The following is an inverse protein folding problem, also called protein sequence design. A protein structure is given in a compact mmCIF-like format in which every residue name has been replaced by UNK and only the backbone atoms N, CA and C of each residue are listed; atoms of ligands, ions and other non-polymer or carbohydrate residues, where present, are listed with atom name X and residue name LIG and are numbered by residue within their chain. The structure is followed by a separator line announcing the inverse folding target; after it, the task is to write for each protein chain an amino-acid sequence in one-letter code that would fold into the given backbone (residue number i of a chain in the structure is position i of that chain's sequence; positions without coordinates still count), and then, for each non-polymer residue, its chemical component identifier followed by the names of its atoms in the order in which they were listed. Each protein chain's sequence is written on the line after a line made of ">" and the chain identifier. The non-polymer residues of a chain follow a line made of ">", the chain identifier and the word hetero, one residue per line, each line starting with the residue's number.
data_IF_387576316996
#
_entry.id   IF_387576316996
#
_cell.length_a   1.000
_cell.length_b   1.000
_cell.length_c   1.000
_cell.angle_alpha   90.00
_cell.angle_beta   90.00
_cell.angle_gamma   90.00
#
_symmetry.space_group_name_H-M   'P 1'
#
loop_
_entity.id
_entity.type
_entity.pdbx_description
1 polymer ?
#
# COMPACT_ATOMS: atom_id res chain seq x y z
N UNK A 1 15.14 -49.74 32.47
CA UNK A 1 14.37 -49.47 33.42
C UNK A 1 14.29 -47.76 33.13
N UNK A 2 13.50 -46.90 33.12
CA UNK A 2 12.91 -46.12 33.82
C UNK A 2 14.25 -44.75 33.54
N UNK A 3 14.03 -43.74 32.44
CA UNK A 3 12.77 -42.79 32.13
C UNK A 3 12.88 -41.40 33.16
N UNK A 4 12.93 -40.21 32.59
CA UNK A 4 12.46 -39.04 33.19
C UNK A 4 13.44 -37.70 33.25
N UNK A 5 13.57 -36.64 32.77
CA UNK A 5 12.61 -35.56 32.52
C UNK A 5 13.34 -34.62 31.08
N UNK A 6 12.25 -34.41 30.36
CA UNK A 6 12.64 -33.41 29.35
C UNK A 6 12.10 -32.24 30.10
N UNK A 7 12.53 -31.07 29.19
CA UNK A 7 11.92 -29.38 28.97
C UNK A 7 12.40 -28.89 27.82
N UNK A 8 11.26 -29.56 26.53
CA UNK A 8 11.28 -28.65 25.63
C UNK A 8 10.87 -26.99 26.17
N UNK A 9 11.60 -25.75 25.29
CA UNK A 9 10.88 -25.26 24.74
C UNK A 9 11.59 -24.14 23.37
N UNK A 10 11.25 -24.95 22.69
CA UNK A 10 11.15 -24.45 21.23
C UNK A 10 10.05 -22.89 21.01
N UNK A 11 10.64 -21.77 21.06
CA UNK A 11 9.70 -20.73 20.75
C UNK A 11 10.21 -19.70 19.78
N UNK A 12 9.63 -20.12 18.70
CA UNK A 12 8.49 -18.97 17.67
C UNK A 12 9.96 -18.44 16.87
N UNK A 13 10.21 -17.92 15.46
CA UNK A 13 10.28 -16.70 14.35
C UNK A 13 11.66 -17.65 13.98
N UNK A 14 11.38 -17.74 12.60
CA UNK A 14 12.98 -18.06 12.09
C UNK A 14 13.29 -16.72 11.43
N UNK A 15 14.61 -16.56 11.26
CA UNK A 15 15.02 -16.23 9.94
C UNK A 15 16.27 -17.06 9.64
N UNK A 16 16.17 -17.51 8.13
CA UNK A 16 16.90 -18.01 7.50
C UNK A 16 17.80 -16.78 6.95
N UNK A 17 19.24 -16.68 7.49
CA UNK A 17 20.17 -15.79 7.06
C UNK A 17 20.94 -16.94 6.56
N UNK A 18 20.94 -17.20 5.19
CA UNK A 18 22.09 -18.40 4.43
C UNK A 18 23.38 -17.74 4.88
N UNK A 19 24.02 -17.33 6.03
CA UNK A 19 25.43 -16.74 5.91
C UNK A 19 25.96 -18.37 5.63
N UNK A 20 27.24 -18.13 4.67
CA UNK A 20 27.77 -19.88 4.46
C UNK A 20 28.67 -19.38 5.07
N UNK A 21 29.08 -20.94 6.03
CA UNK A 21 29.85 -20.42 6.45
C UNK A 21 31.30 -19.91 5.84
N UNK A 22 32.25 -18.52 6.52
CA UNK A 22 32.57 -17.53 6.05
C UNK A 22 34.36 -18.55 6.04
N UNK A 23 34.60 -19.09 4.87
CA UNK A 23 36.02 -19.87 4.94
C UNK A 23 37.20 -18.92 4.76
N UNK A 24 37.46 -18.44 6.20
CA UNK A 24 38.94 -17.79 6.23
C UNK A 24 39.97 -18.03 5.74
N UNK A 25 41.07 -17.68 4.38
CA UNK A 25 41.89 -17.85 4.34
C UNK A 25 42.76 -17.55 4.36
N UNK A 26 44.04 -17.87 4.97
CA UNK A 26 44.95 -17.65 5.78
C UNK A 26 46.26 -17.68 5.07
N UNK A 27 47.21 -17.00 4.38
CA UNK A 27 47.94 -16.72 3.84
C UNK A 27 49.20 -17.21 4.78
N UNK A 28 50.30 -18.12 4.22
CA UNK A 28 51.33 -19.15 5.45
C UNK A 28 51.91 -17.86 5.85
N UNK A 29 52.33 -16.55 5.41
CA UNK A 29 53.02 -15.72 6.55
C UNK A 29 52.61 -15.15 7.49
N UNK A 30 51.00 -15.47 7.70
CA UNK A 30 50.31 -14.89 9.22
C UNK A 30 50.04 -16.11 10.04
N UNK A 31 50.43 -17.06 9.65
CA UNK A 31 50.44 -17.95 10.85
C UNK A 31 51.78 -18.43 11.34
N UNK A 32 51.52 -18.28 12.78
CA UNK A 32 52.64 -18.34 13.64
C UNK A 32 53.41 -19.85 13.95
N UNK A 33 54.47 -19.94 12.85
CA UNK A 33 55.08 -20.82 13.17
C UNK A 33 55.70 -21.71 14.17
N UNK A 34 55.18 -23.25 14.76
CA UNK A 34 55.43 -23.66 15.80
C UNK A 34 56.09 -24.28 15.67
N UNK A 35 57.36 -24.50 14.98
CA UNK A 35 58.45 -25.42 14.94
C UNK A 35 58.78 -26.04 13.63
N UNK A 36 59.90 -26.86 13.36
CA UNK A 36 59.77 -27.58 12.17
C UNK A 36 58.87 -28.59 12.51
N UNK A 37 57.99 -29.18 11.84
CA UNK A 37 56.98 -30.41 12.08
C UNK A 37 55.96 -30.26 12.62
N UNK A 38 55.22 -28.71 12.62
CA UNK A 38 54.22 -28.34 13.71
C UNK A 38 53.22 -27.82 13.35
N UNK A 39 53.16 -27.61 12.15
CA UNK A 39 52.04 -26.72 11.68
C UNK A 39 52.69 -24.97 11.84
N UNK A 40 51.45 -24.30 11.56
CA UNK A 40 51.29 -23.37 11.82
C UNK A 40 49.72 -22.88 12.63
N UNK A 41 49.93 -22.56 13.75
CA UNK A 41 48.54 -22.01 14.33
C UNK A 41 48.11 -20.58 14.29
N UNK A 42 47.17 -20.15 13.56
CA UNK A 42 46.26 -18.59 13.35
C UNK A 42 45.57 -18.55 14.95
N UNK A 43 45.27 -17.37 15.43
CA UNK A 43 44.84 -17.03 17.21
C UNK A 43 43.49 -15.65 16.59
N UNK A 44 42.97 -16.54 16.96
CA UNK A 44 41.67 -15.49 16.45
C UNK A 44 41.19 -14.47 17.05
N UNK A 45 41.61 -14.90 18.34
CA UNK A 45 40.93 -13.72 19.47
C UNK A 45 42.84 -12.77 19.62
N UNK A 46 43.52 -12.74 19.29
CA UNK A 46 44.56 -11.83 19.22
C UNK A 46 43.86 -11.01 18.49
N UNK A 47 44.08 -9.57 19.17
CA UNK A 47 43.14 -8.14 18.88
C UNK A 47 44.35 -7.65 17.59
N UNK A 48 44.46 -7.45 16.77
CA UNK A 48 45.18 -7.22 15.34
C UNK A 48 45.24 -5.45 15.21
N UNK A 49 46.68 -6.24 16.17
CA UNK A 49 47.71 -4.98 16.51
C UNK A 49 48.53 -5.01 15.03
N UNK A 50 48.15 -4.62 13.86
CA UNK A 50 48.98 -4.65 12.52
C UNK A 50 50.26 -3.65 13.21
N UNK A 51 51.31 -4.32 13.75
CA UNK A 51 52.84 -3.86 13.80
C UNK A 51 53.51 -3.97 12.13
N UNK A 52 53.33 -2.80 11.74
CA UNK A 52 54.31 -2.83 10.67
C UNK A 52 55.52 -2.62 11.11
N UNK A 53 55.85 -3.45 10.69
CA UNK A 53 57.61 -3.46 11.16
C UNK A 53 58.36 -1.89 9.75
N UNK A 54 58.20 -0.69 10.55
CA UNK A 54 58.43 0.35 9.62
C UNK A 54 59.85 0.41 10.43
N UNK A 55 61.03 0.65 9.28
CA UNK A 55 62.19 0.76 9.80
C UNK A 55 62.34 2.37 10.13
N UNK A 56 63.00 2.49 11.28
CA UNK A 56 63.18 4.06 12.21
C UNK A 56 63.62 5.06 11.56
N UNK A 57 63.86 5.26 10.02
CA UNK A 57 64.54 6.60 9.57
C UNK A 57 63.51 6.83 8.06
N UNK A 58 62.11 6.26 8.31
CA UNK A 58 61.05 7.13 7.11
C UNK A 58 60.03 7.57 8.48
N UNK A 59 59.94 9.02 8.25
CA UNK A 59 58.85 9.40 9.06
C UNK A 59 57.23 9.14 9.12
N UNK A 60 57.09 7.65 9.39
CA UNK A 60 56.11 6.72 9.67
C UNK A 60 54.87 6.74 10.28
N UNK A 61 54.24 8.12 10.28
CA UNK A 61 53.08 8.63 10.94
C UNK A 61 52.22 7.66 11.16
N UNK A 62 51.41 7.24 12.37
CA UNK A 62 49.96 6.39 12.62
C UNK A 62 49.34 6.80 11.64
N UNK A 63 49.27 5.75 10.38
CA UNK A 63 48.25 5.68 9.06
C UNK A 63 46.96 5.28 10.05
N UNK A 64 46.37 6.05 10.24
CA UNK A 64 44.64 5.62 10.73
C UNK A 64 43.68 5.18 9.38
N UNK A 65 43.10 3.98 9.32
CA UNK A 65 42.59 3.46 8.44
C UNK A 65 41.55 3.68 8.79
N UNK A 66 40.53 4.90 8.26
CA UNK A 66 39.25 5.02 9.07
C UNK A 66 38.22 4.62 7.32
N UNK A 67 37.49 3.69 7.61
CA UNK A 67 36.74 3.01 6.38
C UNK A 67 35.24 4.39 6.64
N UNK A 68 35.22 4.06 4.72
CA UNK A 68 33.97 5.19 4.21
C UNK A 68 32.96 4.91 5.15
N UNK A 69 31.86 5.70 5.83
CA UNK A 69 30.51 5.70 6.20
C UNK A 69 29.69 5.85 5.14
N UNK A 70 28.87 4.63 4.49
CA UNK A 70 28.35 4.77 3.85
C UNK A 70 26.70 4.63 4.06
N UNK A 71 26.10 6.10 4.47
CA UNK A 71 25.14 6.98 4.72
C UNK A 71 24.38 6.74 3.69
N UNK A 72 24.55 7.06 2.37
CA UNK A 72 23.79 6.54 1.29
C UNK A 72 23.15 5.59 0.90
N UNK A 73 23.97 4.54 1.06
CA UNK A 73 23.14 2.92 0.61
C UNK A 73 22.70 2.64 1.25
N UNK A 74 22.83 3.30 3.19
CA UNK A 74 21.91 2.34 4.05
C UNK A 74 20.55 3.42 4.01
N UNK A 75 21.06 4.49 3.84
CA UNK A 75 19.60 5.45 3.38
C UNK A 75 18.72 5.04 2.36
N UNK A 76 19.07 4.77 1.16
CA UNK A 76 18.33 4.10 -0.06
C UNK A 76 17.71 2.71 0.59
N UNK A 77 18.84 2.23 1.33
CA UNK A 77 17.65 0.56 1.94
C UNK A 77 16.50 0.81 2.53
N UNK A 78 16.83 1.82 3.91
CA UNK A 78 16.16 1.96 4.98
C UNK A 78 14.56 2.64 3.94
N UNK A 79 14.54 3.56 2.70
CA UNK A 79 13.62 3.70 2.08
C UNK A 79 12.96 2.86 1.53
N UNK A 80 13.58 2.16 0.92
CA UNK A 80 13.19 0.83 0.25
C UNK A 80 12.29 -0.02 1.33
N UNK A 81 12.86 -0.39 2.32
CA UNK A 81 12.25 -1.23 3.12
C UNK A 81 11.15 -0.68 4.48
N UNK A 82 11.38 0.52 4.12
CA UNK A 82 9.90 1.45 5.03
C UNK A 82 8.50 0.94 3.24
N UNK A 83 9.11 1.43 2.44
CA UNK A 83 8.25 1.51 1.01
C UNK A 83 7.54 0.03 1.15
N UNK A 84 7.94 -1.13 1.03
CA UNK A 84 7.55 -2.99 1.23
C UNK A 84 7.08 -2.98 2.32
N UNK A 85 7.45 -2.25 3.62
CA UNK A 85 6.67 -2.79 4.66
C UNK A 85 4.95 -1.53 4.42
N UNK A 86 5.19 -0.40 4.27
CA UNK A 86 3.85 0.28 3.76
C UNK A 86 3.14 -0.50 2.85
N UNK A 87 3.55 -0.95 1.73
CA UNK A 87 2.83 -1.75 0.89
C UNK A 87 2.49 -2.66 1.50
N UNK A 88 3.17 -4.08 1.86
CA UNK A 88 2.62 -5.21 2.64
C UNK A 88 1.13 -4.74 3.53
N UNK A 89 1.35 -3.83 4.35
CA UNK A 89 0.30 -3.15 4.95
C UNK A 89 -0.93 -2.57 4.57
N UNK A 90 -0.59 -2.96 3.05
CA UNK A 90 -1.63 -2.25 2.22
C UNK A 90 -2.11 -0.83 2.50
N UNK A 91 -1.03 -0.33 2.77
CA UNK A 91 -1.19 1.39 2.33
C UNK A 91 -0.58 1.94 1.71
N UNK A 92 -1.17 2.93 0.74
CA UNK A 92 -0.46 3.60 -0.31
C UNK A 92 0.93 4.56 0.27
N UNK A 93 1.48 4.38 -0.50
CA UNK A 93 3.01 4.71 -0.15
C UNK A 93 3.00 6.27 -0.27
N UNK A 94 2.01 7.04 -0.50
CA UNK A 94 1.80 8.74 -0.14
C UNK A 94 1.38 8.69 1.14
N UNK A 95 0.37 7.65 1.53
CA UNK A 95 0.29 7.95 3.06
C UNK A 95 1.27 8.92 4.21
N UNK A 96 2.27 7.76 3.61
CA UNK A 96 3.79 8.05 4.65
C UNK A 96 4.43 8.89 3.80
N UNK A 97 4.47 9.89 3.23
CA UNK A 97 5.42 10.42 2.64
C UNK A 97 6.51 10.06 1.57
N UNK A 98 6.27 8.69 1.19
CA UNK A 98 7.48 8.18 0.73
C UNK A 98 7.44 8.02 -0.53
N UNK A 99 6.57 9.25 -1.17
CA UNK A 99 6.22 9.29 -2.81
C UNK A 99 7.66 10.86 -2.98
N UNK A 100 8.31 11.25 -2.06
CA UNK A 100 8.97 12.39 -2.55
C UNK A 100 9.86 12.27 -3.35
N UNK A 101 9.55 11.46 -4.56
CA UNK A 101 10.94 11.64 -5.75
C UNK A 101 10.08 13.25 -6.78
N UNK A 102 10.54 14.43 -5.99
CA UNK A 102 10.95 15.29 -6.12
C UNK A 102 9.71 16.14 -6.73
N UNK A 103 8.64 16.50 -6.37
CA UNK A 103 7.83 17.62 -7.05
C UNK A 103 7.10 18.12 -8.33
N UNK A 104 7.17 16.74 -8.78
CA UNK A 104 6.21 16.46 -10.31
C UNK A 104 5.48 16.29 -9.75
N UNK A 105 4.56 17.81 -10.89
CA UNK A 105 2.63 17.68 -10.63
C UNK A 105 2.64 16.13 -10.95
N UNK A 106 2.27 15.38 -10.31
CA UNK A 106 1.59 13.74 -10.50
C UNK A 106 0.25 14.01 -11.13
N UNK A 107 -0.20 12.91 -12.32
CA UNK A 107 -1.50 13.46 -13.46
C UNK A 107 -2.53 12.39 -11.92
N UNK A 108 -3.51 12.97 -11.89
CA UNK A 108 -4.81 12.35 -11.30
C UNK A 108 -4.82 11.19 -10.68
N UNK A 109 -4.51 10.72 -12.17
CA UNK A 109 -4.88 9.00 -12.46
C UNK A 109 -3.37 7.99 -11.47
N UNK A 110 -2.22 8.95 -11.28
CA UNK A 110 -0.83 8.03 -11.23
C UNK A 110 -1.27 7.99 -9.47
N UNK A 111 -2.01 9.07 -8.83
CA UNK A 111 -2.82 9.10 -7.33
C UNK A 111 -3.67 8.30 -7.18
N UNK A 112 -4.60 7.96 -7.79
CA UNK A 112 -5.87 7.18 -8.09
C UNK A 112 -5.05 5.71 -8.21
N UNK A 113 -4.02 5.45 -8.78
CA UNK A 113 -3.40 3.89 -8.69
C UNK A 113 -2.80 3.77 -7.61
N UNK A 114 -2.24 4.68 -6.83
CA UNK A 114 -1.09 4.63 -5.71
C UNK A 114 -2.40 4.11 -4.49
N UNK A 115 -3.54 5.15 -4.79
CA UNK A 115 -4.30 4.73 -3.50
C UNK A 115 -5.18 3.48 -3.35
N UNK A 116 -5.39 2.58 -4.68
CA UNK A 116 -6.17 1.56 -4.55
C UNK A 116 -5.98 0.09 -3.90
N UNK A 117 -4.99 0.24 -3.50
CA UNK A 117 -4.54 -0.99 -2.29
C UNK A 117 -5.54 -0.82 -0.86
N UNK A 118 -5.22 0.62 -0.57
CA UNK A 118 -5.85 1.21 0.29
C UNK A 118 -7.20 1.07 0.35
N UNK A 119 -7.68 1.52 -0.93
CA UNK A 119 -9.36 1.42 -1.05
C UNK A 119 -9.81 0.01 -1.20
N UNK A 120 -8.89 -0.67 -1.78
CA UNK A 120 -9.70 -2.15 -1.75
C UNK A 120 -9.96 -2.81 -0.31
N UNK A 121 -8.30 -2.22 0.50
CA UNK A 121 -8.46 -2.96 2.16
C UNK A 121 -9.55 -2.13 2.79
N UNK A 122 -10.06 -0.29 2.51
CA UNK A 122 -11.35 0.05 2.96
C UNK A 122 -12.41 -0.94 2.62
N UNK A 123 -12.65 -1.46 0.79
CA UNK A 123 -14.06 -1.90 1.03
C UNK A 123 -14.21 -2.87 1.36
N UNK A 124 -12.97 -4.03 1.90
CA UNK A 124 -13.10 -5.51 3.09
C UNK A 124 -13.96 -5.57 4.15
N UNK A 125 -12.91 -4.05 4.99
CA UNK A 125 -13.66 -3.54 6.00
C UNK A 125 -14.29 -3.36 6.12
N UNK A 126 -15.33 -2.48 5.20
CA UNK A 126 -16.81 -1.42 5.43
C UNK A 126 -17.41 -2.70 4.79
N UNK A 127 -17.31 -3.93 4.17
CA UNK A 127 -18.47 -4.92 4.36
C UNK A 127 -18.58 -5.81 5.36
N UNK A 128 -17.27 -6.21 6.31
CA UNK A 128 -17.12 -7.13 7.17
C UNK A 128 -17.63 -6.45 8.08
N UNK A 129 -17.92 -4.91 8.73
CA UNK A 129 -18.22 -3.90 9.23
C UNK A 129 -19.94 -3.71 9.02
N UNK A 130 -20.49 -3.64 7.88
CA UNK A 130 -21.93 -3.66 7.54
C UNK A 130 -22.70 -4.82 7.87
N UNK A 131 -21.96 -6.13 7.75
CA UNK A 131 -23.19 -7.28 8.36
C UNK A 131 -23.25 -7.18 9.49
N UNK A 132 -22.35 -6.63 10.78
CA UNK A 132 -22.30 -6.91 12.07
C UNK A 132 -23.26 -5.49 12.12
N UNK A 133 -22.73 -4.58 11.92
CA UNK A 133 -23.18 -3.36 12.61
C UNK A 133 -25.19 -3.73 12.39
N UNK A 134 -25.77 -3.76 11.14
CA UNK A 134 -27.26 -3.79 10.90
C UNK A 134 -27.91 -4.53 12.37
N UNK A 135 -27.38 -5.83 12.71
CA UNK A 135 -27.58 -6.54 13.47
C UNK A 135 -27.41 -6.31 14.84
N UNK A 136 -26.73 -5.40 15.07
CA UNK A 136 -26.04 -5.01 16.43
C UNK A 136 -27.03 -4.23 16.87
N UNK A 137 -27.11 -3.13 16.03
CA UNK A 137 -28.45 -2.09 16.50
C UNK A 137 -29.75 -2.19 16.73
N UNK A 138 -30.05 -2.93 15.76
CA UNK A 138 -31.39 -4.02 16.28
C UNK A 138 -31.61 -4.45 17.68
N UNK A 139 -30.65 -4.95 18.15
CA UNK A 139 -30.35 -6.21 19.19
C UNK A 139 -30.29 -5.00 20.39
N UNK A 140 -28.92 -3.99 20.43
CA UNK A 140 -29.33 -3.07 21.06
C UNK A 140 -30.79 -2.33 21.37
N UNK A 141 -31.42 -1.88 20.11
CA UNK A 141 -33.03 -1.45 20.32
C UNK A 141 -33.69 -1.97 20.99
N UNK A 142 -33.71 -3.21 20.87
CA UNK A 142 -34.83 -4.09 21.09
C UNK A 142 -34.79 -4.26 22.60
N UNK A 143 -33.38 -4.12 23.34
CA UNK A 143 -33.29 -4.20 25.04
C UNK A 143 -33.09 -2.67 25.46
N UNK A 144 -32.93 -1.56 25.04
CA UNK A 144 -32.78 -1.16 25.42
C UNK A 144 -34.30 0.13 25.23
N UNK A 145 -35.05 -0.08 24.09
CA UNK A 145 -35.88 1.07 23.96
C UNK A 145 -37.51 -0.06 24.16
N UNK A 146 -37.24 -1.10 24.06
CA UNK A 146 -38.18 -2.22 23.96
C UNK A 146 -39.40 -1.44 22.91
N UNK A 147 -38.96 -1.30 21.55
CA UNK A 147 -39.60 -1.10 20.81
C UNK A 147 -40.47 -2.61 20.15
N UNK A 148 -42.02 -2.14 20.08
CA UNK A 148 -42.99 -3.22 19.28
C UNK A 148 -42.57 -3.20 18.23
N UNK A 149 -41.82 -2.68 17.17
CA UNK A 149 -41.63 -2.81 15.56
C UNK A 149 -40.95 -3.75 15.45
N UNK A 150 -41.27 -4.67 14.82
CA UNK A 150 -40.45 -5.99 13.89
C UNK A 150 -39.42 -5.26 13.39
N UNK A 151 -38.06 -5.63 13.87
CA UNK A 151 -36.99 -4.81 12.89
C UNK A 151 -36.92 -5.43 11.64
N UNK A 152 -37.06 -4.45 10.60
CA UNK A 152 -36.26 -4.76 9.73
C UNK A 152 -34.85 -4.44 9.06
N UNK A 153 -34.08 -5.44 8.78
CA UNK A 153 -32.71 -5.01 8.50
C UNK A 153 -32.76 -3.79 8.02
N UNK A 154 -31.53 -2.55 8.73
CA UNK A 154 -31.25 -1.20 7.94
C UNK A 154 -30.11 -1.44 7.13
N UNK A 155 -30.42 -0.68 5.97
CA UNK A 155 -29.56 -0.93 4.72
C UNK A 155 -28.53 0.21 5.17
N UNK A 156 -27.34 -0.44 5.34
CA UNK A 156 -26.50 0.33 6.00
C UNK A 156 -25.29 0.50 4.89
N UNK A 157 -25.03 1.67 4.45
CA UNK A 157 -24.33 1.98 3.48
C UNK A 157 -23.47 2.83 3.69
N UNK A 158 -22.04 2.38 3.27
CA UNK A 158 -20.81 3.24 3.70
C UNK A 158 -20.08 4.03 1.93
N UNK A 159 -20.40 5.35 1.92
CA UNK A 159 -19.66 6.01 0.78
C UNK A 159 -18.74 5.73 0.57
N UNK A 160 -18.07 5.64 -0.91
CA UNK A 160 -16.90 5.27 -1.05
C UNK A 160 -16.66 6.69 -1.10
N UNK A 161 -15.58 7.06 -0.86
CA UNK A 161 -14.02 8.38 -0.69
C UNK A 161 -13.53 8.42 -1.69
N UNK A 162 -13.92 8.00 -2.78
CA UNK A 162 -13.02 7.88 -3.97
C UNK A 162 -14.28 9.01 -4.70
N UNK A 163 -13.53 10.62 -4.57
CA UNK A 163 -14.37 11.58 -5.41
C UNK A 163 -13.53 11.69 -6.80
N UNK A 164 -14.17 10.78 -7.39
CA UNK A 164 -13.74 10.99 -8.90
C UNK A 164 -13.55 12.07 -9.46
N UNK A 165 -12.64 12.10 -10.06
CA UNK A 165 -12.59 13.60 -10.68
C UNK A 165 -13.32 13.90 -11.77
N UNK A 166 -14.44 15.41 -11.85
CA UNK A 166 -15.41 15.73 -12.74
C UNK A 166 -14.82 15.77 -13.72
N UNK A 167 -13.55 15.82 -14.46
CA UNK A 167 -12.92 15.60 -15.53
C UNK A 167 -13.10 14.46 -16.23
N UNK A 168 -12.76 13.35 -15.35
CA UNK A 168 -12.70 11.62 -15.62
C UNK A 168 -14.34 11.39 -15.90
N UNK A 169 -15.17 11.36 -14.89
CA UNK A 169 -16.40 11.80 -15.47
C UNK A 169 -17.27 12.31 -16.98
N UNK A 170 -16.90 13.48 -16.93
CA UNK A 170 -17.20 14.06 -18.17
C UNK A 170 -17.05 13.54 -19.48
N UNK A 171 -15.16 13.09 -19.69
CA UNK A 171 -14.72 13.18 -20.78
C UNK A 171 -15.71 11.22 -20.79
N UNK A 172 -15.78 10.39 -19.72
CA UNK A 172 -16.31 9.65 -19.72
C UNK A 172 -17.91 9.55 -20.19
N UNK A 173 -19.08 10.44 -20.03
CA UNK A 173 -20.15 10.83 -20.20
C UNK A 173 -20.20 10.98 -21.11
N UNK A 174 -18.43 12.15 -22.60
CA UNK A 174 -18.81 12.27 -23.54
C UNK A 174 -18.91 11.32 -24.48
N UNK A 175 -17.60 10.25 -24.28
CA UNK A 175 -17.53 8.91 -24.89
C UNK A 175 -18.67 8.06 -25.03
N UNK A 176 -19.54 8.11 -23.84
CA UNK A 176 -21.10 7.09 -23.89
C UNK A 176 -22.06 7.93 -24.98
N UNK A 177 -21.73 9.74 -24.66
CA UNK A 177 -22.88 9.84 -25.57
C UNK A 177 -22.68 10.14 -27.30
N UNK A 178 -21.31 10.01 -27.23
CA UNK A 178 -20.74 9.78 -28.65
C UNK A 178 -21.04 8.67 -29.74
N UNK A 179 -20.81 8.09 -28.70
CA UNK A 179 -21.38 6.40 -29.13
C UNK A 179 -22.89 6.46 -28.67
N UNK A 180 -23.89 7.16 -28.48
CA UNK A 180 -25.08 6.68 -28.54
C UNK A 180 -25.62 5.51 -27.59
N UNK A 181 -25.00 5.08 -26.61
CA UNK A 181 -25.24 4.01 -26.01
C UNK A 181 -26.30 4.08 -24.69
N UNK A 182 -26.02 5.63 -24.06
CA UNK A 182 -26.90 6.09 -22.65
C UNK A 182 -27.98 6.87 -23.23
N UNK A 183 -28.93 6.90 -22.78
CA UNK A 183 -29.88 8.02 -22.31
C UNK A 183 -29.73 9.33 -21.49
N UNK A 184 -30.35 10.59 -21.87
CA UNK A 184 -30.16 11.59 -21.12
C UNK A 184 -30.64 11.73 -19.48
N UNK A 185 -31.13 10.85 -19.69
CA UNK A 185 -32.15 10.27 -18.09
C UNK A 185 -30.52 9.69 -17.32
N UNK A 186 -30.09 8.92 -18.06
CA UNK A 186 -29.12 7.84 -17.47
C UNK A 186 -27.95 8.49 -17.38
N UNK A 187 -27.25 9.85 -18.27
CA UNK A 187 -26.53 10.60 -18.27
C UNK A 187 -26.50 11.19 -16.94
N UNK A 188 -28.09 12.07 -16.91
CA UNK A 188 -28.14 12.79 -15.16
C UNK A 188 -27.60 11.89 -14.00
N UNK A 189 -28.75 10.48 -14.24
CA UNK A 189 -28.01 9.70 -12.79
C UNK A 189 -27.24 9.18 -12.96
N UNK A 190 -25.99 8.96 -13.71
CA UNK A 190 -24.69 8.63 -13.93
C UNK A 190 -23.74 9.51 -12.71
N UNK A 191 -24.23 10.98 -13.37
CA UNK A 191 -23.72 11.99 -12.59
C UNK A 191 -24.33 12.69 -11.38
N UNK A 192 -25.54 12.09 -10.99
CA UNK A 192 -25.78 12.23 -9.62
C UNK A 192 -26.79 11.11 -9.35
N UNK A 193 -26.08 9.88 -8.54
CA UNK A 193 -26.47 8.75 -7.93
C UNK A 193 -27.38 9.21 -7.10
N UNK A 194 -27.24 10.43 -6.31
CA UNK A 194 -28.17 10.46 -4.89
C UNK A 194 -29.17 11.47 -5.68
N UNK A 195 -30.00 11.35 -6.56
CA UNK A 195 -31.14 12.51 -7.37
C UNK A 195 -31.96 10.82 -7.13
N UNK A 196 -33.34 11.19 -6.30
CA UNK A 196 -34.50 10.71 -7.12
C UNK A 196 -34.76 10.37 -8.79
N UNK A 197 -35.70 9.27 -9.19
CA UNK A 197 -35.82 8.93 -10.12
C UNK A 197 -36.71 10.59 -10.99
N UNK A 198 -37.42 10.69 -10.06
CA UNK A 198 -38.50 12.15 -10.10
C UNK A 198 -37.45 13.57 -10.90
N UNK A 199 -36.49 13.59 -9.95
CA UNK A 199 -35.04 14.91 -9.94
C UNK A 199 -35.19 14.91 -11.70
N UNK A 200 -34.49 13.07 -11.85
CA UNK A 200 -33.79 12.83 -13.18
C UNK A 200 -34.61 13.17 -14.09
N UNK A 201 -35.99 12.42 -13.88
CA UNK A 201 -36.68 12.77 -15.19
C UNK A 201 -36.97 14.24 -15.46
N UNK A 202 -37.18 15.30 -14.81
CA UNK A 202 -37.24 16.93 -14.46
C UNK A 202 -36.15 16.97 -15.52
N UNK A 203 -34.76 17.06 -14.97
CA UNK A 203 -33.87 17.63 -15.45
C UNK A 203 -33.91 16.92 -16.84
N UNK A 204 -33.93 15.56 -17.43
CA UNK A 204 -33.39 15.22 -18.67
C UNK A 204 -34.44 16.29 -20.09
N UNK A 205 -36.19 16.16 -19.04
CA UNK A 205 -36.99 16.89 -19.90
C UNK A 205 -36.70 18.38 -20.10
N UNK A 206 -36.08 18.96 -18.55
CA UNK A 206 -34.88 20.35 -19.53
C UNK A 206 -34.34 20.55 -20.50
N UNK A 207 -33.12 19.37 -20.32
CA UNK A 207 -31.98 19.35 -21.13
C UNK A 207 -32.68 19.08 -23.00
N UNK A 208 -33.40 18.14 -23.08
CA UNK A 208 -34.68 17.84 -24.21
C UNK A 208 -34.81 18.96 -24.81
N UNK A 209 -35.25 19.94 -24.29
CA UNK A 209 -36.51 21.08 -24.26
C UNK A 209 -35.14 22.54 -24.75
N UNK A 210 -33.88 22.35 -23.32
CA UNK A 210 -32.88 23.48 -24.33
C UNK A 210 -32.31 22.78 -25.65
N UNK A 211 -31.98 21.49 -25.83
CA UNK A 211 -31.47 21.20 -27.18
C UNK A 211 -32.40 21.01 -28.25
N UNK A 212 -33.37 21.37 -27.82
CA UNK A 212 -34.63 21.07 -29.10
C UNK A 212 -35.28 20.21 -29.81
N UNK A 213 -34.67 19.03 -29.03
CA UNK A 213 -34.96 17.35 -29.62
C UNK A 213 -36.24 17.45 -29.04
N UNK A 214 -37.06 18.33 -27.97
CA UNK A 214 -38.25 17.95 -27.74
C UNK A 214 -39.28 18.67 -29.23
N UNK A 215 -38.69 19.32 -30.02
CA UNK A 215 -39.50 19.75 -30.75
C UNK A 215 -40.43 18.50 -31.40
N UNK A 216 -41.64 18.56 -31.55
CA UNK A 216 -42.80 18.04 -31.99
C UNK A 216 -42.95 17.52 -33.20
N UNK A 217 -42.57 16.19 -33.95
CA UNK A 217 -42.50 15.91 -35.09
C UNK A 217 -43.45 16.16 -35.94
N UNK A 218 -43.13 17.28 -37.09
CA UNK A 218 -44.47 18.15 -37.78
C UNK A 218 -45.37 16.88 -38.52
N UNK A 219 -45.20 15.57 -38.65
CA UNK A 219 -46.07 14.35 -38.96
C UNK A 219 -46.59 14.71 -38.24
N UNK A 220 -47.27 14.70 -36.86
CA UNK A 220 -48.05 14.21 -35.95
C UNK A 220 -49.10 15.77 -35.80
N UNK A 221 -49.07 16.19 -36.35
CA UNK A 221 -50.00 17.70 -36.34
C UNK A 221 -51.27 17.77 -37.61
N UNK A 222 -51.00 16.78 -38.73
CA UNK A 222 -51.81 16.41 -39.27
C UNK A 222 -53.11 15.96 -39.20
N UNK A 223 -54.34 16.48 -39.14
CA UNK A 223 -55.43 15.47 -38.96
C UNK A 223 -55.91 15.04 -40.49
N UNK A 224 -55.81 13.60 -40.52
CA UNK A 224 -56.15 13.28 -42.29
C UNK A 224 -57.85 13.03 -42.36
#
# INVERSE_FOLDING_TARGET
>A
MTNSTASTRCGRVGCATSASPARLIVPDGYLRSNGPGKGGSFDEDAEVYAQRSMPPTDNGGITLSQFDIRVEEHQRTAEALTRQAAQSARYAARSFGLDQNGGQARTATEVDSDDDKSMITRRKKAGHWKQGMADGLLALDAVHFRSRVTPERPRVEFPDEVAESPMDTSQTLELLNRAQAVSTAARVKILHPEWDDTKVAAEAAAILRETGTAAPDPGDTYPM
#
